data_IF_327831745264
#
_entry.id   IF_327831745264
#
_cell.length_a   1.000
_cell.length_b   1.000
_cell.length_c   1.000
_cell.angle_alpha   90.00
_cell.angle_beta   90.00
_cell.angle_gamma   90.00
#
_symmetry.space_group_name_H-M   'P 1'
#
loop_
_entity.id
_entity.type
_entity.pdbx_description
1 polymer ?
#
# COMPACT_ATOMS: atom_id res chain seq x y z
N UNK A 1 11.10 8.55 5.06
CA UNK A 1 11.65 7.83 6.37
C UNK A 1 11.23 7.33 7.70
N UNK A 2 9.54 7.81 7.82
CA UNK A 2 8.61 7.54 8.85
C UNK A 2 8.43 6.06 9.19
N UNK A 3 8.18 5.18 7.84
CA UNK A 3 7.53 3.69 7.82
C UNK A 3 9.17 2.87 8.38
N UNK A 4 10.29 3.03 7.49
CA UNK A 4 11.64 2.46 8.41
C UNK A 4 11.73 2.74 9.56
N UNK A 5 11.77 3.70 10.55
CA UNK A 5 11.38 3.94 11.68
C UNK A 5 10.17 3.19 12.51
N UNK A 6 9.34 2.54 12.12
CA UNK A 6 7.99 2.29 12.89
C UNK A 6 8.65 0.65 12.30
N UNK A 7 9.05 0.28 11.45
CA UNK A 7 9.20 -1.35 11.15
C UNK A 7 10.83 -1.64 12.56
N UNK A 8 11.41 -0.54 12.26
CA UNK A 8 12.51 -0.44 13.63
C UNK A 8 11.80 -0.59 14.79
N UNK A 9 10.68 -0.16 15.17
CA UNK A 9 10.97 -0.03 16.38
C UNK A 9 9.31 -1.67 16.70
N UNK A 10 8.76 -2.12 15.36
CA UNK A 10 8.08 -3.33 16.01
C UNK A 10 6.22 -2.63 15.42
N UNK A 11 6.54 -1.36 15.15
CA UNK A 11 5.37 -1.16 15.38
C UNK A 11 4.32 -1.61 14.28
N UNK A 12 4.87 -1.76 12.96
CA UNK A 12 4.31 -2.55 11.78
C UNK A 12 5.15 -3.65 11.23
N UNK A 13 4.54 -4.86 10.46
CA UNK A 13 4.67 -5.74 9.96
C UNK A 13 5.90 -5.31 8.40
N UNK A 14 6.77 -6.30 8.24
CA UNK A 14 7.56 -6.34 6.51
C UNK A 14 5.98 -5.74 5.48
N UNK A 15 5.24 -6.25 5.56
CA UNK A 15 4.09 -6.18 4.44
C UNK A 15 3.31 -4.83 5.00
N UNK A 16 3.04 -4.36 5.84
CA UNK A 16 2.59 -3.11 6.62
C UNK A 16 3.39 -1.63 5.70
N UNK A 17 4.64 -2.16 5.81
CA UNK A 17 5.85 -0.86 5.18
C UNK A 17 5.62 -1.14 4.03
N UNK A 18 5.35 -2.16 3.46
CA UNK A 18 5.28 -2.23 1.42
C UNK A 18 4.28 -1.78 0.99
N UNK A 19 3.12 -2.13 1.90
CA UNK A 19 1.64 -1.17 1.52
C UNK A 19 1.71 0.26 1.75
N UNK A 20 2.41 0.68 3.00
CA UNK A 20 2.36 2.32 2.69
C UNK A 20 3.39 3.03 1.79
N UNK A 21 4.45 2.11 1.35
CA UNK A 21 5.48 2.78 0.22
C UNK A 21 4.21 2.51 -0.93
N UNK A 22 4.10 1.51 -1.34
CA UNK A 22 2.44 1.94 -2.32
C UNK A 22 1.93 2.80 -2.36
N UNK A 23 1.54 2.93 -1.43
CA UNK A 23 -0.31 4.41 -0.62
C UNK A 23 0.84 5.33 -1.33
N UNK A 24 2.24 5.80 -0.70
CA UNK A 24 2.85 6.92 -0.89
C UNK A 24 2.90 6.82 -2.36
N UNK A 25 3.45 6.34 -3.22
CA UNK A 25 3.77 6.26 -4.62
C UNK A 25 2.55 6.80 -5.04
N UNK A 26 1.22 5.90 -4.50
CA UNK A 26 0.25 6.86 -5.58
C UNK A 26 -0.18 7.88 -5.15
N UNK A 27 -0.43 8.62 -4.07
CA UNK A 27 -0.66 9.57 -3.67
C UNK A 27 0.19 10.70 -3.76
N UNK A 28 2.07 10.33 -4.04
CA UNK A 28 2.23 11.42 -4.92
C UNK A 28 2.16 11.41 -6.14
N UNK A 29 1.66 10.71 -6.91
CA UNK A 29 1.57 10.79 -8.42
C UNK A 29 2.21 9.73 -9.40
N UNK A 30 2.67 8.57 -8.70
CA UNK A 30 3.62 7.72 -9.01
C UNK A 30 4.61 8.57 -9.90
N UNK A 31 5.34 7.67 -10.82
CA UNK A 31 6.13 8.12 -11.70
C UNK A 31 6.25 9.34 -12.49
N UNK A 32 5.38 9.78 -13.04
CA UNK A 32 4.73 11.16 -14.09
C UNK A 32 4.75 12.09 -13.25
N UNK A 33 4.28 11.97 -11.53
CA UNK A 33 4.38 13.62 -10.82
C UNK A 33 5.63 13.94 -10.98
N UNK A 34 6.08 15.03 -10.32
CA UNK A 34 7.02 15.94 -10.28
C UNK A 34 6.58 17.40 -9.54
N UNK A 35 7.74 18.34 -9.49
CA UNK A 35 7.41 19.46 -8.35
C UNK A 35 7.11 20.75 -9.47
N UNK A 36 7.11 20.39 -10.86
CA UNK A 36 6.54 21.45 -11.36
C UNK A 36 5.50 20.62 -12.92
N UNK A 37 4.89 19.27 -12.22
CA UNK A 37 4.51 18.53 -13.26
C UNK A 37 3.37 18.15 -12.74
N UNK A 38 1.86 18.82 -13.91
CA UNK A 38 0.54 17.82 -13.12
C UNK A 38 0.53 16.73 -13.59
N UNK A 39 -0.24 16.20 -12.95
CA UNK A 39 -1.16 14.79 -13.43
C UNK A 39 -1.96 14.64 -13.99
N UNK A 40 -2.63 13.84 -14.52
CA UNK A 40 -4.28 13.75 -15.00
C UNK A 40 -4.64 12.83 -14.43
N UNK A 41 -6.49 13.49 -13.53
CA UNK A 41 -7.27 12.26 -12.80
C UNK A 41 -7.14 10.78 -13.48
N UNK A 42 -7.09 10.78 -14.75
CA UNK A 42 -7.12 9.55 -15.42
C UNK A 42 -6.00 8.48 -14.75
N UNK A 43 -5.00 9.03 -14.82
CA UNK A 43 -3.57 8.34 -14.56
C UNK A 43 -3.57 7.99 -12.84
N UNK A 44 -4.16 8.70 -12.60
CA UNK A 44 -3.79 8.73 -10.56
C UNK A 44 -5.12 7.00 -10.48
N UNK A 45 -6.11 7.36 -11.38
CA UNK A 45 -6.84 6.00 -11.19
C UNK A 45 -6.40 4.85 -11.78
N UNK A 46 -5.53 4.94 -12.62
CA UNK A 46 -4.93 3.82 -13.35
C UNK A 46 -3.77 3.60 -12.59
N UNK A 47 -2.85 3.97 -11.94
CA UNK A 47 -2.19 3.79 -11.25
C UNK A 47 -2.52 3.40 -9.62
N UNK A 48 -3.64 3.88 -9.15
CA UNK A 48 -4.04 3.58 -8.20
C UNK A 48 -4.93 1.28 -8.15
N UNK A 49 -5.23 1.81 -9.14
CA UNK A 49 -5.99 0.36 -9.23
C UNK A 49 -4.48 -0.89 -10.02
N UNK A 50 -3.75 -0.55 -10.69
CA UNK A 50 -2.83 -1.54 -11.02
C UNK A 50 -2.33 -1.97 -9.39
N UNK A 51 -1.77 -0.71 -8.56
CA UNK A 51 -0.76 -0.82 -7.50
C UNK A 51 -2.12 -1.53 -6.25
N UNK A 52 -3.54 -1.23 -6.29
CA UNK A 52 -4.48 -2.36 -5.38
C UNK A 52 -3.94 -3.83 -6.21
N UNK A 53 -4.71 -3.84 -7.18
CA UNK A 53 -4.97 -5.15 -7.76
C UNK A 53 -3.61 -6.03 -7.29
N UNK A 54 -1.86 -5.54 -7.96
CA UNK A 54 -1.02 -6.63 -7.12
C UNK A 54 -0.91 -6.64 -5.86
N UNK A 55 -1.41 -5.76 -4.94
CA UNK A 55 -1.33 -5.96 -3.62
C UNK A 55 -2.13 -6.82 -2.75
N UNK A 56 -3.60 -6.91 -3.80
CA UNK A 56 -4.27 -7.74 -3.75
C UNK A 56 -4.49 -9.20 -4.12
N UNK A 57 -3.09 -9.10 -5.08
CA UNK A 57 -2.60 -10.60 -5.78
C UNK A 57 -1.67 -11.48 -4.65
N UNK A 58 -1.32 -10.53 -3.54
CA UNK A 58 -0.17 -10.87 -2.22
C UNK A 58 -0.65 -12.00 -1.40
N UNK A 59 -0.46 -13.40 -1.46
CA UNK A 59 -0.63 -14.16 -0.25
C UNK A 59 -0.97 -13.80 1.36
N UNK A 60 0.31 -12.75 1.87
CA UNK A 60 -0.22 -11.72 3.02
C UNK A 60 -1.69 -11.13 3.12
N UNK A 61 -1.90 -10.20 1.48
CA UNK A 61 -3.18 -9.53 1.94
C UNK A 61 -4.27 -10.63 1.80
N UNK A 62 -4.11 -11.79 1.04
CA UNK A 62 -5.21 -12.74 0.96
C UNK A 62 -5.41 -13.09 2.47
N UNK A 63 -4.27 -13.70 3.10
CA UNK A 63 -4.82 -14.00 4.23
C UNK A 63 -5.16 -13.11 5.43
N UNK A 64 -4.78 -12.07 5.24
CA UNK A 64 -5.70 -10.72 5.83
C UNK A 64 -7.28 -10.86 5.83
N UNK A 65 -7.47 -10.78 4.78
CA UNK A 65 -9.04 -10.68 4.20
C UNK A 65 -9.59 -11.71 4.44
N UNK A 66 -9.20 -13.06 4.50
CA UNK A 66 -9.32 -14.64 4.85
C UNK A 66 -9.80 -14.37 6.52
N UNK A 67 -8.72 -14.01 7.36
CA UNK A 67 -8.86 -14.14 8.94
C UNK A 67 -9.67 -13.05 9.44
N UNK A 68 -9.57 -11.81 8.38
CA UNK A 68 -10.97 -10.63 8.80
C UNK A 68 -12.29 -11.50 9.03
N UNK A 69 -12.81 -11.95 7.83
CA UNK A 69 -14.02 -12.34 7.56
C UNK A 69 -14.13 -13.42 8.64
N UNK A 70 -13.06 -14.59 9.29
CA UNK A 70 -13.54 -15.45 9.85
C UNK A 70 -13.25 -15.43 11.48
N UNK A 71 -12.70 -14.51 11.43
CA UNK A 71 -12.40 -13.78 13.34
C UNK A 71 -12.96 -12.57 13.60
N UNK A 72 -13.39 -11.84 12.71
CA UNK A 72 -13.68 -10.22 12.85
C UNK A 72 -12.41 -9.71 13.67
N UNK A 73 -11.64 -9.87 13.12
CA UNK A 73 -10.53 -8.87 14.25
C UNK A 73 -9.05 -8.91 12.65
N UNK A 74 -8.18 -7.86 12.78
CA UNK A 74 -7.12 -8.05 11.71
C UNK A 74 -6.28 -8.67 12.12
N UNK A 75 -5.87 -9.40 11.20
CA UNK A 75 -4.48 -10.29 10.86
C UNK A 75 -3.17 -9.07 10.73
N UNK A 76 -2.22 -9.35 11.34
CA UNK A 76 -0.88 -8.67 11.38
C UNK A 76 0.18 -9.40 10.63
N UNK A 77 0.46 -9.89 9.49
CA UNK A 77 1.20 -10.47 9.30
C UNK A 77 2.68 -9.86 8.49
#
# INVERSE_FOLDING_TARGET
>A
MALKGFKKQGKISEHDMKIGEKLAYVLTGGDKAGLTKTVDEQYILDIERETFVTLAGEKLTQDRISYMLKKGKPLRN
#
